data_IF_131999274034
#
_entry.id   IF_131999274034
#
_cell.length_a   1.000
_cell.length_b   1.000
_cell.length_c   1.000
_cell.angle_alpha   90.00
_cell.angle_beta   90.00
_cell.angle_gamma   90.00
#
_symmetry.space_group_name_H-M   'P 1'
#
loop_
_entity.id
_entity.type
_entity.pdbx_description
1 polymer ?
#
# COMPACT_ATOMS: atom_id res chain seq x y z
N UNK A 1 -6.32 5.04 16.24
CA UNK A 1 -5.62 6.27 15.17
C UNK A 1 -4.49 4.99 14.84
N UNK A 2 -4.92 4.34 13.85
CA UNK A 2 -3.63 3.54 13.20
C UNK A 2 -3.15 3.98 11.99
N UNK A 3 -2.50 5.23 11.66
CA UNK A 3 -2.19 5.53 10.18
C UNK A 3 -1.31 4.27 9.93
N UNK A 4 -1.41 3.38 9.29
CA UNK A 4 -0.69 1.71 9.44
C UNK A 4 0.51 2.20 8.28
N UNK A 5 1.50 2.34 8.22
CA UNK A 5 2.68 2.48 7.49
C UNK A 5 3.22 1.02 6.63
N UNK A 6 2.11 -0.05 6.78
CA UNK A 6 1.80 -0.69 5.93
C UNK A 6 1.20 -0.17 5.16
N UNK A 7 2.01 0.57 3.89
CA UNK A 7 1.55 0.20 2.24
C UNK A 7 2.33 -0.76 1.78
N UNK A 8 1.83 -1.13 1.21
CA UNK A 8 2.13 -1.90 -0.03
C UNK A 8 1.51 -3.58 -0.59
N UNK A 9 0.51 -3.46 -1.12
CA UNK A 9 0.61 -4.71 -1.91
C UNK A 9 0.28 -3.71 -3.06
N UNK A 10 1.22 -3.09 -3.87
CA UNK A 10 1.17 -3.42 -5.16
C UNK A 10 0.75 -4.85 -6.31
N UNK A 11 -0.72 -5.20 -6.19
CA UNK A 11 -1.20 -6.54 -6.91
C UNK A 11 -0.65 -5.69 -8.60
N UNK A 12 0.20 -5.65 -9.06
CA UNK A 12 0.05 -5.25 -10.67
C UNK A 12 0.26 -6.61 -11.49
N UNK A 13 -1.50 -6.47 -11.65
CA UNK A 13 -2.14 -7.47 -12.81
C UNK A 13 -1.49 -6.83 -14.05
N UNK A 14 -1.03 -8.01 -14.71
CA UNK A 14 -0.71 -7.72 -16.19
C UNK A 14 -1.39 -9.10 -16.91
N UNK A 15 -2.81 -8.98 -17.04
CA UNK A 15 -3.47 -9.63 -18.29
C UNK A 15 -3.10 -9.99 -19.16
N UNK A 16 -2.06 -10.69 -19.82
CA UNK A 16 -2.01 -10.91 -20.95
C UNK A 16 -2.24 -12.60 -21.36
N UNK A 17 -3.69 -12.64 -22.28
CA UNK A 17 -4.00 -13.76 -22.66
C UNK A 17 -2.98 -14.61 -23.88
N UNK A 18 -1.99 -15.25 -23.36
CA UNK A 18 -1.36 -15.98 -23.43
C UNK A 18 -0.01 -15.70 -23.01
N UNK A 19 0.73 -15.48 -22.41
CA UNK A 19 2.11 -15.43 -22.29
C UNK A 19 2.32 -16.53 -20.91
N UNK A 20 2.89 -17.36 -21.55
CA UNK A 20 3.90 -18.77 -20.93
C UNK A 20 4.85 -18.35 -20.03
N UNK A 21 4.79 -18.39 -18.81
CA UNK A 21 6.55 -18.26 -17.65
C UNK A 21 7.71 -18.45 -17.83
N UNK A 22 7.74 -18.90 -19.32
CA UNK A 22 9.19 -19.42 -19.97
C UNK A 22 9.50 -18.17 -20.95
N UNK A 23 8.90 -17.49 -21.30
CA UNK A 23 8.93 -16.12 -22.27
C UNK A 23 9.57 -14.81 -21.40
N UNK A 24 9.38 -14.82 -20.57
CA UNK A 24 9.28 -13.84 -19.82
C UNK A 24 10.66 -13.75 -19.31
N UNK A 25 11.36 -14.75 -18.51
CA UNK A 25 12.45 -15.15 -18.01
C UNK A 25 13.70 -14.88 -18.96
N UNK A 26 13.30 -15.37 -20.51
CA UNK A 26 13.98 -15.52 -22.06
C UNK A 26 14.15 -13.95 -22.15
N UNK A 27 12.90 -13.31 -21.86
CA UNK A 27 13.04 -11.73 -22.71
C UNK A 27 13.89 -11.42 -21.52
N UNK A 28 14.10 -11.15 -20.47
CA UNK A 28 14.80 -10.78 -19.34
C UNK A 28 15.97 -10.50 -19.43
N UNK A 29 16.51 -11.88 -19.75
CA UNK A 29 18.05 -12.50 -19.99
C UNK A 29 18.91 -11.98 -21.49
N UNK A 30 17.94 -11.68 -22.73
CA UNK A 30 18.17 -11.62 -23.73
C UNK A 30 18.45 -10.12 -23.86
N UNK A 31 17.78 -9.28 -23.53
CA UNK A 31 17.87 -7.92 -23.58
C UNK A 31 16.86 -7.23 -25.17
N UNK A 32 15.59 -8.12 -24.76
CA UNK A 32 14.71 -8.02 -25.87
C UNK A 32 13.73 -6.57 -25.26
N UNK A 33 14.10 -5.76 -26.00
CA UNK A 33 13.50 -4.26 -25.67
C UNK A 33 11.91 -4.10 -25.90
N UNK A 34 11.65 -4.97 -26.68
CA UNK A 34 10.11 -5.28 -27.42
C UNK A 34 9.21 -5.46 -25.95
N UNK A 35 9.42 -4.74 -25.56
CA UNK A 35 7.93 -4.74 -24.44
C UNK A 35 6.87 -4.59 -25.45
N UNK A 36 5.87 -5.37 -24.72
CA UNK A 36 4.57 -5.19 -24.97
C UNK A 36 4.17 -4.20 -24.95
N UNK A 37 3.47 -3.15 -25.31
CA UNK A 37 2.97 -1.87 -25.87
C UNK A 37 1.25 -2.19 -24.56
N UNK A 38 1.25 -2.14 -23.35
CA UNK A 38 0.07 -1.96 -23.08
C UNK A 38 -0.88 -0.84 -23.33
N UNK A 39 -2.22 -1.16 -23.58
CA UNK A 39 -3.03 0.28 -23.89
C UNK A 39 -3.43 0.69 -22.39
N UNK A 40 -3.68 -0.23 -21.52
CA UNK A 40 -4.30 0.27 -20.06
C UNK A 40 -3.87 -0.43 -19.37
N UNK A 41 -3.19 0.20 -18.36
CA UNK A 41 -3.03 -0.44 -16.64
C UNK A 41 -3.95 0.34 -15.71
N UNK A 42 -4.58 -0.81 -14.47
CA UNK A 42 -5.59 -0.47 -13.35
C UNK A 42 -4.40 -0.80 -12.42
N UNK A 43 -4.01 0.61 -11.71
CA UNK A 43 -3.74 -0.05 -10.21
C UNK A 43 -4.97 -0.08 -9.14
N UNK A 44 -4.90 -1.08 -8.30
CA UNK A 44 -6.20 -0.87 -7.75
C UNK A 44 -5.34 -1.12 -6.29
N UNK A 45 -5.48 -0.03 -5.08
CA UNK A 45 -4.70 0.17 -4.28
C UNK A 45 -6.21 -0.26 -3.31
N UNK A 46 -6.07 -1.63 -2.35
CA UNK A 46 -7.05 -1.26 -1.08
C UNK A 46 -6.35 -0.72 -0.20
N UNK A 47 -7.05 -0.11 0.56
CA UNK A 47 -6.63 0.80 1.34
C UNK A 47 -6.63 -0.15 2.70
N UNK A 48 -5.74 0.34 3.98
CA UNK A 48 -5.34 -0.48 5.09
C UNK A 48 -5.03 -1.88 5.20
N UNK A 49 -5.05 -2.32 3.68
CA UNK A 49 -4.62 -3.88 3.33
C UNK A 49 -3.15 -3.97 3.65
N UNK A 50 -2.25 -4.38 5.22
CA UNK A 50 -1.23 -4.79 5.39
C UNK A 50 -0.84 -6.20 5.58
N UNK A 51 0.41 -6.44 5.13
CA UNK A 51 0.61 -8.14 5.28
C UNK A 51 2.22 -8.41 5.90
N UNK A 52 2.15 -7.94 7.16
CA UNK A 52 3.13 -8.17 8.02
C UNK A 52 3.73 -6.82 8.33
N UNK A 53 5.05 -6.43 9.20
CA UNK A 53 5.44 -5.25 9.76
C UNK A 53 6.73 -4.88 8.33
N UNK A 54 6.94 -3.67 8.23
CA UNK A 54 8.24 -3.36 7.67
C UNK A 54 9.70 -2.77 8.95
N UNK A 55 10.60 -3.21 8.45
CA UNK A 55 11.67 -3.12 9.42
C UNK A 55 11.40 -1.78 10.22
N UNK A 56 11.04 -0.61 9.96
CA UNK A 56 11.53 0.86 10.36
C UNK A 56 10.14 0.76 11.04
N UNK A 57 9.04 0.12 10.89
CA UNK A 57 7.67 0.24 11.77
C UNK A 57 7.66 0.64 13.20
N UNK A 58 8.28 -0.35 13.98
CA UNK A 58 8.83 0.28 15.09
C UNK A 58 9.28 1.31 15.68
N UNK A 59 9.96 2.27 14.76
CA UNK A 59 10.45 3.80 14.75
C UNK A 59 8.89 4.68 14.87
N UNK A 60 7.97 4.15 14.58
CA UNK A 60 6.70 4.77 14.36
C UNK A 60 5.47 4.05 15.25
N UNK A 61 6.03 3.50 16.03
CA UNK A 61 5.22 2.88 17.20
C UNK A 61 4.33 1.56 16.79
N UNK A 62 4.32 1.28 15.59
CA UNK A 62 3.51 0.04 14.59
C UNK A 62 4.54 -0.91 15.13
N UNK A 63 4.00 -1.81 16.58
CA UNK A 63 4.25 -3.24 16.27
C UNK A 63 3.52 -4.26 16.03
N UNK A 64 4.07 -5.42 15.44
CA UNK A 64 3.25 -6.62 15.27
C UNK A 64 2.01 -6.25 14.27
N UNK A 65 2.33 -5.08 13.38
CA UNK A 65 1.32 -4.76 12.33
C UNK A 65 1.06 -5.56 11.32
N UNK A 66 -0.24 -6.42 10.93
CA UNK A 66 -0.78 -7.45 10.22
C UNK A 66 -1.92 -7.43 9.62
N UNK A 67 -2.57 -6.47 9.36
CA UNK A 67 -3.82 -6.21 9.25
C UNK A 67 -4.44 -7.77 8.72
N UNK A 68 -4.24 -8.16 7.59
CA UNK A 68 -4.56 -9.71 6.57
C UNK A 68 -4.63 -10.20 7.48
N UNK A 69 -3.44 -10.82 8.35
CA UNK A 69 -2.93 -11.36 8.95
C UNK A 69 -4.09 -11.57 10.53
N UNK A 70 -4.00 -10.50 11.27
CA UNK A 70 -4.87 -10.16 12.26
C UNK A 70 -6.55 -10.47 12.18
N UNK A 71 -7.25 -9.91 10.92
CA UNK A 71 -8.57 -10.28 10.44
C UNK A 71 -8.78 -11.40 10.52
N UNK A 72 -7.78 -12.27 9.52
CA UNK A 72 -7.70 -13.98 9.11
C UNK A 72 -7.84 -14.30 10.72
N UNK A 73 -6.84 -14.00 11.64
CA UNK A 73 -7.09 -14.86 13.09
C UNK A 73 -8.51 -14.53 13.75
N UNK A 74 -8.83 -12.92 13.45
CA UNK A 74 -10.26 -12.93 14.08
C UNK A 74 -11.22 -13.28 13.49
N UNK A 75 -11.90 -14.05 12.97
CA UNK A 75 -12.61 -14.19 11.89
C UNK A 75 -12.75 -15.96 12.08
N UNK A 76 -13.82 -16.68 11.79
CA UNK A 76 -13.91 -17.93 12.14
C UNK A 76 -13.73 -18.89 10.73
N UNK A 77 -13.65 -18.10 9.47
CA UNK A 77 -13.62 -18.33 7.63
C UNK A 77 -13.43 -16.91 7.08
N UNK A 78 -12.43 -17.24 6.27
CA UNK A 78 -12.11 -15.84 5.32
C UNK A 78 -12.06 -16.10 4.07
N UNK A 79 -13.10 -15.61 3.38
CA UNK A 79 -13.70 -15.99 2.24
C UNK A 79 -12.96 -14.55 1.33
N UNK A 80 -11.75 -15.44 0.33
CA UNK A 80 -11.17 -13.77 -0.40
C UNK A 80 -10.60 -14.66 -1.65
N UNK A 81 -11.25 -15.67 -2.01
CA UNK A 81 -11.25 -16.53 -3.29
C UNK A 81 -10.36 -15.98 -4.60
N UNK A 82 -10.56 -14.61 -5.00
CA UNK A 82 -9.78 -14.17 -6.14
C UNK A 82 -8.79 -13.53 -5.70
N UNK A 83 -7.98 -13.64 -4.56
CA UNK A 83 -6.65 -12.97 -4.17
C UNK A 83 -5.89 -13.87 -3.96
N UNK A 84 -6.73 -15.01 -3.07
CA UNK A 84 -5.95 -16.65 -2.79
C UNK A 84 -5.81 -17.18 -4.29
N UNK A 85 -6.37 -17.06 -5.66
CA UNK A 85 -6.34 -16.95 -6.72
C UNK A 85 -4.89 -16.57 -7.42
N UNK A 86 -4.83 -15.29 -6.61
CA UNK A 86 -3.96 -14.23 -7.06
C UNK A 86 -2.63 -14.57 -6.47
N UNK A 87 -2.15 -15.69 -5.51
CA UNK A 87 -1.52 -15.93 -5.08
C UNK A 87 -1.08 -14.89 -3.55
N UNK A 88 -1.90 -14.45 -2.59
CA UNK A 88 -1.26 -13.77 -2.00
C UNK A 88 -1.12 -14.14 -0.48
N UNK A 89 -1.47 -15.63 -0.37
CA UNK A 89 -0.96 -16.30 1.03
C UNK A 89 0.42 -17.09 0.65
N UNK A 90 1.10 -16.87 -0.74
CA UNK A 90 2.27 -17.04 -1.01
C UNK A 90 3.33 -16.19 -0.61
N UNK A 91 2.99 -14.68 -0.47
CA UNK A 91 3.60 -14.18 0.42
C UNK A 91 3.65 -13.84 1.89
N UNK A 92 2.96 -14.02 2.62
CA UNK A 92 2.78 -14.07 3.86
C UNK A 92 1.65 -15.25 4.06
N UNK A 93 1.71 -16.13 5.34
CA UNK A 93 0.92 -17.40 5.76
C UNK A 93 -0.44 -16.52 6.45
N UNK A 94 -1.24 -16.50 5.72
CA UNK A 94 -2.83 -16.03 6.24
C UNK A 94 -3.67 -17.26 6.60
N UNK A 95 -4.07 -17.37 7.78
CA UNK A 95 -5.06 -18.01 8.41
C UNK A 95 -6.24 -18.19 7.51
N UNK A 96 -6.47 -19.47 7.07
CA UNK A 96 -8.08 -20.35 6.38
C UNK A 96 -7.77 -19.70 4.93
N UNK A 97 -5.97 -19.17 4.61
CA UNK A 97 -6.33 -19.23 2.76
C UNK A 97 -4.76 -20.12 2.72
N UNK A 98 -5.08 -20.89 1.84
CA UNK A 98 -4.16 -22.04 1.84
C UNK A 98 -3.13 -20.79 0.20
N UNK A 99 -1.95 -21.65 0.15
CA UNK A 99 -0.64 -20.86 -0.59
C UNK A 99 -1.40 -21.51 -1.89
N UNK A 100 -1.20 -20.88 -3.26
CA UNK A 100 -0.76 -22.07 -4.39
C UNK A 100 0.39 -22.19 -5.16
N UNK A 101 0.32 -23.07 -5.85
CA UNK A 101 1.64 -23.80 -6.64
C UNK A 101 1.88 -22.87 -7.63
N UNK A 102 0.35 -22.52 -8.44
CA UNK A 102 0.74 -21.88 -9.92
C UNK A 102 -0.34 -20.60 -9.92
N UNK A 103 0.03 -19.65 -9.08
CA UNK A 103 -1.20 -18.27 -9.01
C UNK A 103 -1.28 -17.80 -10.61
N UNK A 104 -2.53 -16.91 -10.53
CA UNK A 104 -2.85 -16.41 -11.54
C UNK A 104 -1.76 -14.88 -11.98
N UNK A 105 -1.30 -14.50 -10.97
CA UNK A 105 -0.52 -13.25 -11.72
C UNK A 105 0.98 -13.48 -10.36
N UNK A 106 2.26 -12.35 -10.86
CA UNK A 106 3.11 -12.03 -10.28
C UNK A 106 2.83 -11.38 -8.28
N UNK A 107 3.50 -12.30 -7.78
CA UNK A 107 3.14 -11.29 -6.10
C UNK A 107 4.37 -10.60 -6.16
N UNK A 108 4.82 -9.55 -5.00
CA UNK A 108 5.65 -9.39 -4.50
C UNK A 108 5.41 -8.62 -3.27
N UNK A 109 6.31 -8.22 -2.45
CA UNK A 109 6.38 -7.65 -1.33
C UNK A 109 7.34 -6.27 -1.50
N UNK A 110 6.96 -4.91 -1.69
CA UNK A 110 7.59 -4.34 -2.00
C UNK A 110 7.99 -3.16 -0.68
N UNK A 111 9.26 -3.24 -0.54
CA UNK A 111 9.60 -1.99 0.76
C UNK A 111 9.55 -0.65 0.45
N UNK A 112 8.55 0.27 1.13
CA UNK A 112 8.71 1.70 1.09
C UNK A 112 10.10 2.22 1.29
N UNK A 113 10.72 3.13 0.57
CA UNK A 113 12.23 3.87 0.61
C UNK A 113 11.92 4.97 1.47
N UNK A 114 10.75 5.89 0.88
CA UNK A 114 9.92 7.11 1.14
C UNK A 114 10.27 7.33 3.20
N UNK A 115 10.90 8.31 3.41
CA UNK A 115 10.41 8.85 4.36
C UNK A 115 9.42 9.26 4.84
N UNK A 116 8.52 8.67 6.14
CA UNK A 116 6.79 8.97 6.22
C UNK A 116 6.26 8.36 6.85
N UNK A 117 5.11 8.70 7.26
CA UNK A 117 4.30 7.87 7.74
C UNK A 117 2.84 8.13 7.28
N UNK A 118 2.51 8.62 6.62
CA UNK A 118 1.78 9.16 5.84
C UNK A 118 0.99 9.01 4.42
N UNK A 119 -0.37 8.68 4.23
CA UNK A 119 -1.20 7.84 3.00
C UNK A 119 -0.34 8.89 1.71
N UNK A 120 -0.46 10.14 1.43
CA UNK A 120 0.36 10.92 0.74
C UNK A 120 1.58 10.43 0.44
N UNK A 121 2.48 10.40 1.20
CA UNK A 121 3.90 9.46 0.69
C UNK A 121 4.34 8.76 0.32
N UNK A 122 2.92 7.36 0.78
CA UNK A 122 3.16 6.27 0.01
C UNK A 122 2.36 5.88 -1.31
N UNK A 123 1.47 7.10 -1.71
CA UNK A 123 1.24 7.05 -3.42
C UNK A 123 2.02 7.80 -3.94
N UNK A 124 2.52 8.76 -3.51
CA UNK A 124 3.81 9.14 -4.20
C UNK A 124 4.54 8.82 -4.48
N UNK A 125 5.38 7.89 -3.92
CA UNK A 125 6.11 6.37 -3.92
C UNK A 125 5.67 5.89 -5.34
N UNK A 126 4.72 5.45 -4.89
CA UNK A 126 4.02 4.18 -6.02
C UNK A 126 3.84 4.87 -7.61
N UNK A 127 3.76 6.23 -7.43
CA UNK A 127 4.16 6.98 -8.86
C UNK A 127 5.43 7.39 -9.16
N UNK A 128 6.56 6.26 -8.54
CA UNK A 128 7.94 6.96 -8.61
C UNK A 128 8.59 8.51 -7.63
N UNK A 129 7.95 9.15 -7.04
CA UNK A 129 8.56 10.47 -6.51
C UNK A 129 9.13 9.73 -4.69
N UNK A 130 10.03 9.21 -5.09
CA UNK A 130 10.77 9.35 -3.47
C UNK A 130 10.99 10.34 -2.60
N UNK A 131 10.52 10.67 -1.24
CA UNK A 131 10.09 11.52 -0.16
C UNK A 131 11.04 11.10 0.72
N UNK A 132 12.31 12.25 1.00
CA UNK A 132 13.25 12.27 1.54
C UNK A 132 13.32 13.26 2.92
N UNK A 133 12.20 13.70 3.32
CA UNK A 133 11.55 14.87 4.10
C UNK A 133 10.63 14.44 4.33
N UNK A 134 10.13 14.03 5.54
CA UNK A 134 8.69 13.84 5.89
C UNK A 134 7.40 14.70 5.72
N UNK A 135 6.40 14.84 5.42
CA UNK A 135 5.96 16.47 5.10
C UNK A 135 5.39 16.40 7.29
N UNK A 136 5.67 17.50 6.98
CA UNK A 136 5.02 18.41 8.46
C UNK A 136 3.48 17.68 8.67
N UNK A 137 3.50 17.28 10.39
CA UNK A 137 2.33 16.85 10.59
C UNK A 137 1.94 17.29 12.17
N UNK A 138 0.62 17.68 12.33
CA UNK A 138 0.52 18.69 13.88
C UNK A 138 -0.57 17.68 14.42
N UNK A 139 -0.40 15.79 14.48
CA UNK A 139 -0.97 15.48 15.80
C UNK A 139 -1.59 16.02 17.04
N UNK A 140 -0.23 16.18 17.14
CA UNK A 140 -0.65 16.68 18.61
C UNK A 140 -0.80 18.48 19.18
N UNK A 141 -1.23 19.03 18.24
CA UNK A 141 -1.25 20.50 18.56
C UNK A 141 -2.64 20.84 17.56
N UNK A 142 -3.27 20.26 16.91
CA UNK A 142 -3.42 20.91 15.54
C UNK A 142 -2.78 21.80 14.54
N UNK A 143 -3.76 22.33 13.77
CA UNK A 143 -2.99 23.42 12.97
C UNK A 143 -2.73 24.98 14.00
N UNK A 144 -1.69 25.21 13.79
CA UNK A 144 -1.60 26.72 14.37
C UNK A 144 -2.72 27.44 14.23
N UNK A 145 -2.84 28.52 14.95
CA UNK A 145 -3.81 29.59 15.00
C UNK A 145 -3.71 30.47 13.71
N UNK A 146 -2.38 30.79 13.63
CA UNK A 146 -2.85 31.81 12.77
C UNK A 146 -2.80 31.29 11.42
N UNK A 147 -2.44 30.03 10.98
CA UNK A 147 -2.85 29.57 9.90
C UNK A 147 -4.39 29.79 9.67
N UNK A 148 -5.64 28.87 10.77
CA UNK A 148 -6.70 29.34 10.42
C UNK A 148 -7.29 30.09 11.09
N UNK A 149 -6.87 31.30 11.56
CA UNK A 149 -7.45 32.74 11.18
C UNK A 149 -6.86 33.48 10.10
N UNK A 150 -5.80 32.94 9.28
CA UNK A 150 -5.73 33.55 8.11
C UNK A 150 -7.13 32.97 7.14
N UNK A 151 -7.02 31.67 6.71
CA UNK A 151 -8.62 30.80 6.39
C UNK A 151 -9.28 31.43 6.62
N UNK A 152 -9.54 31.55 7.89
CA UNK A 152 -11.06 32.15 8.14
C UNK A 152 -11.44 33.73 7.51
N UNK A 153 -10.48 34.18 7.92
CA UNK A 153 -10.45 35.69 7.59
C UNK A 153 -10.71 35.66 5.94
N UNK A 154 -9.89 34.71 4.80
CA UNK A 154 -10.00 34.98 3.78
C UNK A 154 -11.45 34.04 2.96
N UNK A 155 -11.58 33.01 3.63
CA UNK A 155 -13.24 32.60 3.60
C UNK A 155 -14.03 32.97 3.76
N UNK A 156 -14.32 33.71 4.93
CA UNK A 156 -15.44 34.49 5.95
C UNK A 156 -16.16 33.02 6.71
N UNK A 157 -15.52 31.67 6.40
CA UNK A 157 -15.97 30.74 6.83
C UNK A 157 -15.15 30.61 8.36
N UNK A 158 -16.11 29.61 9.63
CA UNK A 158 -15.27 29.39 10.74
C UNK A 158 -14.89 27.91 10.58
N UNK A 159 -13.44 27.66 10.87
CA UNK A 159 -13.10 26.21 10.88
C UNK A 159 -13.22 25.76 12.23
N UNK A 160 -13.73 24.61 12.41
CA UNK A 160 -14.11 23.63 13.17
C UNK A 160 -13.31 22.23 13.45
N UNK A 161 -13.41 21.98 14.17
CA UNK A 161 -12.79 19.94 14.74
C UNK A 161 -11.21 20.39 14.29
N UNK A 162 -10.22 21.73 14.40
CA UNK A 162 -9.20 21.43 14.34
C UNK A 162 -8.53 20.99 15.82
N UNK A 163 -8.74 19.46 15.15
CA UNK A 163 -8.35 18.09 16.03
C UNK A 163 -7.60 17.02 15.55
N UNK A 164 -6.52 16.48 16.38
CA UNK A 164 -5.71 15.16 15.41
C UNK A 164 -6.81 14.49 15.13
N UNK A 165 -7.16 13.66 13.88
CA UNK A 165 -7.63 13.05 13.29
C UNK A 165 -6.71 12.27 12.54
N UNK A 166 -7.22 11.05 11.89
CA UNK A 166 -6.90 9.76 10.22
C UNK A 166 -8.05 10.51 9.92
N UNK A 167 -7.68 11.13 8.75
CA UNK A 167 -8.54 11.30 7.16
C UNK A 167 -8.97 10.32 6.74
#
# INVERSE_FOLDING_TARGET
NTSIKNWCYIIKYTYTKGILRKDIKSKLVKGDNSMKKYNRIFTIVIDSLGIGAMDDSKQYGDIDVDTLGHIAEAVESLNIPNLQKMGIANLHKIKHVESIENPLGYQMKLKEASVGKDTMTGHWEMMGLHITKPFKTFTDTGFPKELLDQLEAKTGHKIVGNKSASG
#
